data_IF_375048847295
#
_entry.id   IF_375048847295
#
_cell.length_a   1.000
_cell.length_b   1.000
_cell.length_c   1.000
_cell.angle_alpha   90.00
_cell.angle_beta   90.00
_cell.angle_gamma   90.00
#
_symmetry.space_group_name_H-M   'P 1'
#
loop_
_entity.id
_entity.type
_entity.pdbx_description
1 polymer ?
#
# COMPACT_ATOMS: atom_id res chain seq x y z
N UNK A 1 18.90 -8.33 24.52
CA UNK A 1 17.83 -7.36 25.81
C UNK A 1 17.59 -6.01 25.35
N UNK A 2 16.41 -5.80 25.22
CA UNK A 2 16.26 -4.43 24.47
C UNK A 2 14.74 -4.23 23.61
N UNK A 3 14.35 -5.07 23.30
CA UNK A 3 13.19 -5.51 22.33
C UNK A 3 12.13 -4.46 23.30
N UNK A 4 11.87 -4.77 24.30
CA UNK A 4 11.11 -4.08 25.12
C UNK A 4 10.46 -2.88 24.81
N UNK A 5 11.67 -2.25 24.97
CA UNK A 5 11.43 -0.27 25.02
C UNK A 5 11.24 -0.01 23.36
N UNK A 6 11.08 -1.05 22.34
CA UNK A 6 10.88 -0.36 21.32
C UNK A 6 9.68 0.37 20.66
N UNK A 7 8.16 -0.71 21.45
CA UNK A 7 7.38 -0.11 21.13
C UNK A 7 6.78 1.67 21.93
N UNK A 8 7.33 1.91 22.95
CA UNK A 8 6.80 2.91 24.04
C UNK A 8 7.78 3.95 23.11
N UNK A 9 9.06 3.54 22.48
CA UNK A 9 9.71 4.84 21.83
C UNK A 9 9.07 5.07 20.52
N UNK A 10 8.63 4.22 19.57
CA UNK A 10 8.30 4.10 18.49
C UNK A 10 6.88 4.74 18.27
N UNK A 11 6.30 4.67 19.44
CA UNK A 11 4.62 5.22 19.81
C UNK A 11 4.80 6.77 19.85
N UNK A 12 5.55 7.11 20.54
CA UNK A 12 6.34 8.23 21.65
C UNK A 12 6.88 9.25 20.05
N UNK A 13 7.40 8.89 19.51
CA UNK A 13 8.06 9.46 17.50
C UNK A 13 6.94 9.20 17.02
N UNK A 14 5.97 8.33 16.56
CA UNK A 14 4.66 8.40 16.38
C UNK A 14 3.77 9.98 16.10
N UNK A 15 3.33 9.81 17.65
CA UNK A 15 2.74 10.79 18.04
C UNK A 15 3.36 12.03 18.00
N UNK A 16 4.55 12.26 17.90
CA UNK A 16 5.65 13.47 18.07
C UNK A 16 5.60 14.40 16.41
N UNK A 17 5.47 13.20 15.47
CA UNK A 17 6.03 13.50 14.23
C UNK A 17 4.38 13.63 13.74
N UNK A 18 3.38 13.25 14.04
CA UNK A 18 1.94 13.33 13.55
C UNK A 18 1.11 14.46 14.28
N UNK A 19 1.94 14.90 14.92
CA UNK A 19 1.38 16.51 15.51
C UNK A 19 2.17 17.60 14.69
N UNK A 20 3.18 17.59 14.26
CA UNK A 20 4.22 18.65 13.74
C UNK A 20 4.80 18.25 12.63
N UNK A 21 5.09 18.72 11.09
CA UNK A 21 5.76 18.74 10.15
C UNK A 21 7.31 18.91 10.42
N UNK A 22 7.49 19.65 11.72
CA UNK A 22 8.97 20.42 11.90
C UNK A 22 9.58 19.14 12.12
N UNK A 23 8.87 18.44 13.78
CA UNK A 23 9.18 17.40 14.22
C UNK A 23 9.15 15.96 13.24
N UNK A 24 8.33 16.25 12.40
CA UNK A 24 8.84 15.07 10.99
C UNK A 24 10.26 14.88 10.68
N UNK A 25 10.42 16.09 10.14
CA UNK A 25 11.81 16.36 9.20
C UNK A 25 12.54 16.55 10.23
N UNK A 26 12.69 17.14 11.52
CA UNK A 26 13.82 16.66 12.19
C UNK A 26 13.68 14.98 12.69
N UNK A 27 13.03 14.48 12.78
CA UNK A 27 13.06 13.16 12.78
C UNK A 27 14.05 12.42 11.54
N UNK A 28 13.05 12.64 10.31
CA UNK A 28 13.83 12.18 9.32
C UNK A 28 15.29 12.75 9.27
N UNK A 29 15.87 13.95 9.14
CA UNK A 29 17.24 14.33 9.87
C UNK A 29 18.14 13.17 10.20
N UNK A 30 17.76 12.74 11.84
CA UNK A 30 18.20 12.33 12.62
C UNK A 30 18.15 10.36 12.08
N UNK A 31 17.84 10.49 11.16
CA UNK A 31 17.88 8.66 10.32
C UNK A 31 16.86 8.40 10.87
N UNK A 32 15.68 8.94 11.49
CA UNK A 32 14.20 7.98 11.87
C UNK A 32 14.12 6.91 10.58
N UNK A 33 13.61 7.44 10.02
CA UNK A 33 13.44 6.58 8.84
C UNK A 33 14.32 4.84 8.29
N UNK A 34 15.55 5.07 8.22
CA UNK A 34 16.30 4.18 8.29
C UNK A 34 16.23 3.23 9.25
N UNK A 35 16.23 3.75 10.76
CA UNK A 35 16.13 3.02 12.12
C UNK A 35 14.49 2.56 11.76
N UNK A 36 13.72 3.08 11.00
CA UNK A 36 12.16 2.34 11.74
C UNK A 36 12.31 1.33 10.14
N UNK A 37 12.71 1.47 9.27
CA UNK A 37 12.92 0.20 8.56
C UNK A 37 13.89 -1.10 8.92
N UNK A 38 14.75 -0.78 9.80
CA UNK A 38 15.53 -1.54 10.49
C UNK A 38 14.87 -2.39 11.29
N UNK A 39 14.31 -1.95 11.98
CA UNK A 39 13.01 -2.72 12.81
C UNK A 39 12.33 -3.12 12.19
N UNK A 40 11.96 -2.79 10.82
CA UNK A 40 10.69 -3.61 10.79
C UNK A 40 11.29 -4.82 9.78
N UNK A 41 12.49 -4.74 9.20
CA UNK A 41 13.03 -5.68 8.15
C UNK A 41 13.76 -6.74 9.61
N UNK A 42 14.18 -6.50 10.35
CA UNK A 42 14.73 -7.29 11.35
C UNK A 42 14.49 -8.36 12.11
N UNK A 43 15.03 -9.96 11.34
CA UNK A 43 14.89 -11.18 11.23
C UNK A 43 14.39 -11.33 13.57
N UNK A 44 13.17 -11.41 13.09
CA UNK A 44 12.60 -11.75 14.89
C UNK A 44 12.04 -10.80 15.38
N UNK A 45 11.75 -9.13 15.26
CA UNK A 45 11.20 -8.61 15.38
C UNK A 45 9.92 -8.78 15.72
N UNK A 46 9.49 -8.78 16.87
CA UNK A 46 7.68 -8.94 17.27
C UNK A 46 6.92 -7.86 16.18
N UNK A 47 5.81 -8.65 16.09
CA UNK A 47 4.71 -8.22 14.76
C UNK A 47 4.36 -7.09 15.31
N UNK A 48 3.77 -6.85 16.75
CA UNK A 48 3.47 -5.91 17.03
C UNK A 48 4.08 -4.69 17.53
N UNK A 49 5.78 -5.05 17.22
CA UNK A 49 6.90 -3.55 16.86
C UNK A 49 6.71 -3.11 15.95
N UNK A 50 6.83 -4.58 14.58
CA UNK A 50 6.58 -3.83 13.46
C UNK A 50 5.19 -2.70 12.89
N UNK A 51 3.75 -3.32 13.61
CA UNK A 51 3.37 -2.34 13.22
C UNK A 51 3.34 -1.10 13.65
N UNK A 52 4.11 -0.96 15.11
CA UNK A 52 3.84 0.48 15.64
C UNK A 52 4.91 1.37 15.12
N UNK A 53 6.14 0.26 14.45
CA UNK A 53 7.18 1.17 13.82
C UNK A 53 6.23 1.41 12.16
N UNK A 54 5.43 0.64 11.82
CA UNK A 54 4.77 1.27 10.26
C UNK A 54 3.88 1.98 10.25
N UNK A 55 2.70 2.40 11.57
CA UNK A 55 2.58 3.42 12.14
C UNK A 55 3.32 4.65 12.05
N UNK A 56 4.11 4.99 12.72
CA UNK A 56 5.65 6.27 12.94
C UNK A 56 5.66 6.27 11.17
N UNK A 57 6.17 5.58 11.10
CA UNK A 57 6.60 5.52 9.35
C UNK A 57 4.97 6.31 8.33
N UNK A 58 4.17 5.79 8.68
CA UNK A 58 3.04 6.10 8.01
C UNK A 58 2.55 7.77 8.63
N UNK A 59 3.06 8.32 9.86
CA UNK A 59 2.79 9.07 9.98
C UNK A 59 4.12 10.49 9.90
N UNK A 60 5.03 9.79 9.85
CA UNK A 60 6.38 10.69 9.11
C UNK A 60 5.83 10.77 7.22
N UNK A 61 5.25 10.20 6.85
CA UNK A 61 5.09 9.96 5.60
C UNK A 61 3.94 10.93 5.64
N UNK A 62 2.71 11.29 6.12
CA UNK A 62 1.68 12.08 5.86
C UNK A 62 1.84 13.48 6.26
N UNK A 63 3.50 13.87 6.99
CA UNK A 63 3.80 15.12 7.60
C UNK A 63 4.99 15.90 7.13
N UNK A 64 5.89 14.87 6.31
CA UNK A 64 7.17 15.16 6.05
C UNK A 64 7.39 14.94 4.36
N UNK A 65 7.42 16.27 3.63
CA UNK A 65 7.56 15.45 2.12
C UNK A 65 9.15 14.90 1.94
N UNK A 66 10.09 15.57 3.06
CA UNK A 66 11.63 15.03 2.71
C UNK A 66 11.32 13.30 3.35
N UNK A 67 10.74 13.21 4.04
CA UNK A 67 10.97 11.60 5.11
C UNK A 67 10.15 10.93 4.11
N UNK A 68 8.96 11.13 2.84
CA UNK A 68 8.25 10.60 1.86
C UNK A 68 9.27 9.50 0.57
N UNK A 69 10.45 10.41 0.12
CA UNK A 69 11.63 10.32 -0.42
C UNK A 69 12.28 9.33 0.31
N UNK A 70 12.61 9.45 1.59
CA UNK A 70 13.49 8.96 2.57
C UNK A 70 12.81 6.74 2.51
N UNK A 71 12.27 7.78 2.73
CA UNK A 71 10.64 6.04 2.96
C UNK A 71 10.76 5.82 1.59
N UNK A 72 10.67 5.75 0.57
CA UNK A 72 11.18 5.15 -0.60
C UNK A 72 12.40 4.90 -1.59
N UNK A 73 13.77 5.39 -0.78
CA UNK A 73 14.97 4.97 -1.10
C UNK A 73 15.10 4.18 0.06
N UNK A 74 15.19 4.00 1.21
CA UNK A 74 14.75 2.94 1.94
C UNK A 74 14.17 1.65 2.21
N UNK A 75 13.64 1.54 1.03
CA UNK A 75 12.73 0.88 0.48
C UNK A 75 11.26 0.02 1.71
N UNK A 76 11.17 1.29 2.33
CA UNK A 76 10.60 0.96 4.04
C UNK A 76 8.92 0.50 3.54
N UNK A 77 8.69 0.90 2.43
CA UNK A 77 6.99 0.31 2.19
C UNK A 77 7.09 -1.07 1.22
N UNK A 78 7.98 -1.69 1.16
CA UNK A 78 8.52 -3.09 0.91
C UNK A 78 8.14 -3.96 1.54
N UNK A 79 8.96 -2.77 2.80
CA UNK A 79 9.56 -3.71 4.42
C UNK A 79 8.28 -4.28 5.11
N UNK A 80 7.65 -2.69 5.50
CA UNK A 80 5.91 -2.92 5.68
C UNK A 80 5.04 -3.51 5.21
N UNK A 81 4.92 -3.74 3.67
CA UNK A 81 4.39 -4.96 2.86
C UNK A 81 4.73 -6.54 3.48
N UNK A 82 6.26 -7.16 3.21
CA UNK A 82 5.98 -8.13 3.56
C UNK A 82 5.94 -8.12 4.99
N UNK A 83 6.27 -7.69 6.18
CA UNK A 83 6.36 -7.84 7.55
C UNK A 83 5.09 -8.27 7.83
N UNK A 84 4.40 -7.09 7.45
CA UNK A 84 3.06 -6.97 8.18
C UNK A 84 1.91 -8.01 7.41
N UNK A 85 1.91 -8.07 5.59
CA UNK A 85 1.11 -8.56 5.01
C UNK A 85 1.56 -10.09 4.71
N UNK A 86 2.28 -9.91 3.97
CA UNK A 86 2.82 -11.02 3.45
C UNK A 86 3.54 -12.32 4.35
N UNK A 87 4.10 -12.19 5.49
CA UNK A 87 4.30 -13.07 6.07
C UNK A 87 3.66 -13.83 6.79
N UNK A 88 2.75 -13.61 6.60
CA UNK A 88 1.31 -14.49 7.45
C UNK A 88 1.86 -14.84 8.99
N UNK A 89 2.95 -14.17 9.62
CA UNK A 89 2.75 -13.92 10.80
C UNK A 89 1.35 -13.75 11.53
N UNK A 90 1.12 -15.15 12.92
CA UNK A 90 0.11 -14.82 13.31
C UNK A 90 -0.29 -13.63 14.41
N UNK A 91 -0.71 -12.66 13.81
CA UNK A 91 -0.98 -11.18 14.41
C UNK A 91 -2.38 -11.24 15.16
N UNK A 92 -2.35 -10.70 16.08
CA UNK A 92 -3.98 -9.99 16.42
C UNK A 92 -4.58 -9.03 15.38
N UNK A 93 -6.05 -8.84 15.62
CA UNK A 93 -6.88 -8.11 14.57
C UNK A 93 -6.26 -6.46 14.89
N UNK A 94 -5.98 -5.96 16.45
CA UNK A 94 -5.41 -4.99 16.05
C UNK A 94 -4.30 -4.35 15.76
N UNK A 95 -2.58 -5.08 16.02
CA UNK A 95 -1.89 -5.54 15.14
C UNK A 95 -1.63 -5.30 13.95
N UNK A 96 -2.80 -6.11 12.71
CA UNK A 96 -3.29 -6.20 11.66
C UNK A 96 -3.51 -4.78 11.29
N UNK A 97 -4.85 -4.24 12.01
CA UNK A 97 -5.31 -3.14 11.44
C UNK A 97 -3.57 -1.70 11.72
N UNK A 98 -3.88 -1.54 12.82
CA UNK A 98 -2.36 -0.73 13.04
C UNK A 98 -1.34 -0.86 11.54
N UNK A 99 -1.09 -2.04 11.63
CA UNK A 99 0.48 -1.82 10.20
C UNK A 99 -0.19 -1.67 8.82
N UNK A 100 -1.71 -2.30 8.76
CA UNK A 100 -2.50 -1.60 7.44
C UNK A 100 -2.67 -0.29 7.28
N UNK A 101 -2.65 0.47 8.57
CA UNK A 101 -3.23 1.77 8.45
C UNK A 101 -2.15 2.74 8.28
N UNK A 102 -1.07 1.92 9.01
CA UNK A 102 0.35 2.62 8.77
C UNK A 102 0.96 2.80 7.47
N UNK A 103 0.55 1.51 6.53
CA UNK A 103 1.16 1.01 5.50
C UNK A 103 0.11 1.98 4.38
N UNK A 104 -1.08 1.99 4.55
CA UNK A 104 -2.11 2.81 3.74
C UNK A 104 -1.75 4.28 3.85
N UNK A 105 -1.73 4.87 5.35
CA UNK A 105 -1.47 6.45 4.95
C UNK A 105 0.53 6.59 4.32
N UNK A 106 1.40 5.56 4.15
CA UNK A 106 2.31 5.99 3.42
C UNK A 106 1.92 5.63 1.85
N UNK A 107 1.56 4.72 1.72
CA UNK A 107 1.34 4.82 0.25
C UNK A 107 -0.12 6.47 -0.42
N UNK A 108 -1.02 6.64 0.82
CA UNK A 108 -1.49 7.40 0.00
C UNK A 108 -0.79 8.58 -0.08
N UNK A 109 0.33 8.89 0.16
CA UNK A 109 1.34 10.05 0.16
C UNK A 109 2.18 9.55 -1.23
N UNK A 110 2.51 8.23 -1.54
CA UNK A 110 4.01 7.68 -2.03
C UNK A 110 3.53 8.25 -3.39
N UNK A 111 4.40 8.83 -4.46
CA UNK A 111 5.01 9.01 -5.60
C UNK A 111 5.21 8.58 -6.18
N UNK A 112 6.15 7.16 -5.76
CA UNK A 112 7.06 6.49 -6.52
C UNK A 112 5.87 5.59 -7.20
N UNK A 113 6.05 5.36 -8.60
CA UNK A 113 5.51 4.79 -9.31
C UNK A 113 5.71 3.02 -8.91
N UNK A 114 7.08 2.44 -9.09
CA UNK A 114 8.04 1.18 -9.08
C UNK A 114 7.18 0.44 -7.92
N UNK A 115 6.98 1.70 -6.82
CA UNK A 115 6.91 1.00 -5.39
C UNK A 115 5.61 0.85 -5.07
N UNK A 116 4.43 2.04 -5.93
CA UNK A 116 3.04 1.11 -6.33
C UNK A 116 2.46 0.34 -6.91
N UNK A 117 2.88 0.05 -7.84
CA UNK A 117 3.09 -1.26 -9.04
C UNK A 117 3.32 -2.41 -8.08
N UNK A 118 4.99 -2.56 -7.49
CA UNK A 118 5.50 -3.73 -6.40
C UNK A 118 4.15 -4.15 -5.78
N UNK A 119 3.65 -2.69 -4.91
CA UNK A 119 2.75 -3.21 -3.65
C UNK A 119 1.14 -3.64 -4.43
N UNK A 120 0.87 -3.14 -5.19
CA UNK A 120 -0.54 -3.79 -6.34
C UNK A 120 -0.33 -5.04 -6.73
N UNK A 121 0.87 -5.41 -7.20
CA UNK A 121 1.28 -7.10 -8.04
C UNK A 121 1.15 -7.80 -6.96
N UNK A 122 1.98 -7.63 -5.01
CA UNK A 122 2.07 -8.31 -4.35
C UNK A 122 0.70 -8.17 -3.23
N UNK A 123 -0.07 -7.61 -3.31
CA UNK A 123 -1.14 -7.85 -2.33
C UNK A 123 -1.80 -9.02 -3.13
N UNK A 124 -2.62 -10.00 -1.39
CA UNK A 124 -3.36 -10.28 -1.50
C UNK A 124 -4.91 -10.07 -1.87
N UNK A 125 -5.65 -10.27 -2.76
CA UNK A 125 -7.06 -9.93 -3.39
C UNK A 125 -7.99 -11.12 -2.70
N UNK A 126 -9.33 -10.77 -1.89
CA UNK A 126 -9.81 -12.22 -1.26
C UNK A 126 -10.61 -12.79 -2.64
N UNK A 127 -10.02 -13.57 -2.50
CA UNK A 127 -10.40 -15.43 -3.03
C UNK A 127 -12.00 -15.43 -2.20
N UNK A 128 -13.19 -15.98 -3.17
CA UNK A 128 -14.31 -16.31 -2.74
C UNK A 128 -14.71 -17.30 -1.83
N UNK A 129 -13.72 -17.95 -1.55
CA UNK A 129 -13.65 -18.82 -0.55
C UNK A 129 -12.46 -18.74 0.29
N UNK A 130 -13.12 -19.08 2.31
CA UNK A 130 -12.83 -18.79 3.19
C UNK A 130 -11.41 -17.90 3.51
N UNK A 131 -11.78 -16.72 4.26
CA UNK A 131 -11.99 -16.22 5.66
C UNK A 131 -10.54 -15.35 5.09
N UNK A 132 -10.56 -14.44 3.77
CA UNK A 132 -9.60 -13.90 3.57
C UNK A 132 -9.20 -12.79 4.24
N UNK A 133 -7.88 -12.27 4.36
CA UNK A 133 -7.14 -11.44 5.15
C UNK A 133 -7.84 -9.98 4.25
N UNK A 134 -8.65 -9.13 5.13
CA UNK A 134 -9.11 -7.83 4.54
C UNK A 134 -7.51 -6.63 4.53
N UNK A 135 -7.67 -6.50 3.32
CA UNK A 135 -6.74 -5.94 2.94
C UNK A 135 -7.14 -4.52 2.12
N UNK A 136 -8.85 -4.14 2.00
CA UNK A 136 -9.38 -2.78 1.59
C UNK A 136 -8.85 -2.23 1.31
N UNK A 137 -8.38 -1.47 2.75
CA UNK A 137 -7.95 -0.36 3.45
C UNK A 137 -6.50 -0.09 2.30
N UNK A 138 -5.70 -1.10 2.24
CA UNK A 138 -4.46 -0.82 1.79
C UNK A 138 -4.78 -1.00 -0.25
N UNK A 139 -5.58 -1.68 -0.37
CA UNK A 139 -5.69 -1.92 -2.22
C UNK A 139 -6.50 -0.52 -2.43
N UNK A 140 -7.39 0.42 -1.44
CA UNK A 140 -7.97 1.16 -1.99
C UNK A 140 -6.75 2.36 -1.89
N UNK A 141 -6.13 2.67 -0.80
CA UNK A 141 -4.84 3.77 -0.75
C UNK A 141 -4.01 3.31 -2.16
N UNK A 142 -3.71 1.85 -2.50
CA UNK A 142 -2.63 1.83 -4.11
C UNK A 142 -3.30 2.39 -5.20
N UNK A 143 -4.96 2.04 -5.07
CA UNK A 143 -5.63 2.37 -6.07
C UNK A 143 -5.70 3.82 -6.10
N UNK A 144 -6.06 4.16 -5.58
CA UNK A 144 -6.48 6.17 -5.34
C UNK A 144 -5.10 6.86 -5.97
N UNK A 145 -4.07 6.44 -5.34
CA UNK A 145 -2.84 7.05 -5.39
C UNK A 145 -1.94 6.57 -7.15
N UNK A 146 -2.36 5.70 -7.38
CA UNK A 146 -2.15 4.59 -8.79
C UNK A 146 -3.15 5.99 -9.80
N UNK A 147 -4.07 5.62 -9.55
CA UNK A 147 -5.24 6.79 -10.62
C UNK A 147 -4.85 8.11 -10.09
N UNK A 148 -4.47 9.01 -9.35
CA UNK A 148 -4.08 9.92 -8.92
C UNK A 148 -2.26 10.06 -10.01
N UNK A 149 -1.43 9.93 -9.85
CA UNK A 149 -0.43 9.74 -10.49
C UNK A 149 -0.53 9.42 -12.30
N UNK A 150 -1.45 8.17 -12.41
CA UNK A 150 -1.55 7.51 -14.21
C UNK A 150 -2.05 8.58 -14.85
N UNK A 151 -3.21 9.42 -13.95
CA UNK A 151 -4.34 10.35 -14.43
C UNK A 151 -3.32 11.82 -14.70
N UNK A 152 -2.59 11.69 -14.66
CA UNK A 152 -1.74 13.20 -14.61
C UNK A 152 -1.13 13.43 -16.18
N UNK A 153 -0.85 14.41 -16.74
CA UNK A 153 -0.68 14.60 -17.85
C UNK A 153 0.96 14.44 -17.81
N UNK A 154 1.35 13.81 -19.01
CA UNK A 154 2.76 13.45 -18.98
C UNK A 154 2.78 11.94 -18.66
N UNK A 155 2.13 11.30 -18.04
CA UNK A 155 2.14 9.78 -17.63
C UNK A 155 1.55 8.83 -18.65
N UNK A 156 2.10 9.07 -20.00
CA UNK A 156 1.38 8.17 -21.16
C UNK A 156 2.16 6.42 -21.13
N UNK A 157 3.88 6.78 -21.03
CA UNK A 157 4.56 6.11 -20.37
C UNK A 157 4.14 4.89 -19.56
N UNK A 158 4.15 5.53 -18.28
CA UNK A 158 4.09 4.38 -17.10
C UNK A 158 2.13 4.09 -17.18
N UNK A 159 1.35 4.81 -18.00
CA UNK A 159 0.12 4.00 -18.44
C UNK A 159 0.27 2.74 -19.13
N UNK A 160 1.20 2.99 -20.50
CA UNK A 160 1.40 1.94 -21.23
C UNK A 160 2.06 0.49 -20.65
N UNK A 161 3.23 0.66 -19.67
CA UNK A 161 4.47 0.27 -18.83
C UNK A 161 2.93 -0.44 -17.85
N UNK A 162 2.56 -0.38 -17.20
CA UNK A 162 1.44 -0.83 -16.11
C UNK A 162 0.79 -1.84 -17.29
N UNK A 163 0.08 -1.49 -18.01
CA UNK A 163 -0.88 -2.01 -18.93
C UNK A 163 0.28 -3.72 -19.17
N UNK A 164 1.08 -3.14 -20.08
CA UNK A 164 2.34 -4.11 -20.81
C UNK A 164 2.97 -5.18 -19.53
N UNK A 165 2.96 -5.09 -18.12
CA UNK A 165 3.01 -6.08 -16.92
C UNK A 165 1.98 -6.49 -16.44
N UNK A 166 0.65 -6.57 -17.24
CA UNK A 166 -0.70 -6.87 -16.68
C UNK A 166 -0.94 -6.48 -15.11
N UNK A 167 -0.25 -5.18 -14.77
CA UNK A 167 -1.08 -4.54 -13.42
C UNK A 167 -1.91 -4.22 -13.53
N UNK A 168 -2.87 -3.75 -14.80
CA UNK A 168 -4.32 -3.31 -15.18
C UNK A 168 -5.17 -4.62 -14.74
N UNK A 169 -4.87 -5.71 -15.31
CA UNK A 169 -5.37 -6.88 -14.98
C UNK A 169 -5.40 -7.07 -13.28
N UNK A 170 -4.29 -6.98 -12.80
CA UNK A 170 -4.23 -7.54 -11.54
C UNK A 170 -5.36 -5.95 -10.46
N UNK A 171 -5.13 -4.94 -11.15
CA UNK A 171 -6.27 -3.90 -10.28
C UNK A 171 -7.86 -4.41 -10.46
N UNK A 172 -8.12 -4.88 -11.47
CA UNK A 172 -9.44 -5.67 -11.38
C UNK A 172 -9.86 -6.23 -10.64
N UNK A 173 -8.58 -7.21 -10.18
CA UNK A 173 -8.41 -8.11 -9.03
C UNK A 173 -9.66 -7.59 -7.98
N UNK A 174 -9.89 -6.42 -7.44
CA UNK A 174 -10.12 -5.34 -6.82
C UNK A 174 -11.82 -5.68 -6.68
N UNK A 175 -12.30 -6.04 -8.02
CA UNK A 175 -13.93 -6.10 -8.39
C UNK A 175 -14.52 -7.61 -6.99
N UNK A 176 -13.28 -8.39 -6.84
CA UNK A 176 -13.78 -9.11 -5.85
C UNK A 176 -14.26 -9.15 -4.61
N UNK A 177 -13.83 -7.42 -4.13
CA UNK A 177 -14.41 -7.38 -3.37
C UNK A 177 -16.06 -6.43 -3.65
N UNK A 178 -16.55 -7.01 -2.37
CA UNK A 178 -18.20 -7.58 -3.07
C UNK A 178 -19.20 -5.98 -3.27
N UNK A 179 -18.20 -4.78 -2.26
CA UNK A 179 -18.11 -3.30 -1.74
C UNK A 179 -17.44 -2.51 -1.24
N UNK A 180 -17.27 -1.28 -1.01
CA UNK A 180 -16.71 -0.43 -0.19
C UNK A 180 -15.85 -0.04 -0.70
N UNK A 181 -14.64 0.50 -0.33
CA UNK A 181 -13.51 1.53 -0.23
C UNK A 181 -12.65 1.27 -1.87
N UNK A 182 -12.43 -0.37 -2.07
CA UNK A 182 -11.91 -0.86 -2.61
C UNK A 182 -12.62 -0.47 -4.29
N UNK A 183 -13.74 -0.97 -4.50
CA UNK A 183 -14.82 -0.78 -5.29
C UNK A 183 -14.60 0.85 -5.56
N UNK A 184 -14.69 1.80 -4.86
CA UNK A 184 -14.44 3.35 -5.58
C UNK A 184 -13.21 3.35 -6.06
N UNK A 185 -12.51 3.40 -5.51
CA UNK A 185 -11.21 3.58 -5.48
C UNK A 185 -10.72 2.83 -6.85
N UNK A 186 -11.69 1.40 -7.35
CA UNK A 186 -11.18 1.04 -8.64
C UNK A 186 -12.15 1.90 -9.67
N UNK A 187 -12.99 2.71 -9.24
CA UNK A 187 -14.01 2.87 -10.76
C UNK A 187 -13.33 4.37 -10.75
N UNK A 188 -12.61 4.63 -10.20
CA UNK A 188 -12.30 5.77 -9.89
C UNK A 188 -10.92 5.88 -11.06
N UNK A 189 -9.81 4.79 -10.51
CA UNK A 189 -8.50 4.50 -11.15
C UNK A 189 -8.71 4.02 -12.79
N UNK A 190 -10.23 3.29 -12.92
CA UNK A 190 -10.46 3.29 -14.57
C UNK A 190 -11.12 4.08 -14.97
N UNK A 191 -11.06 5.31 -14.78
CA UNK A 191 -11.21 6.47 -15.18
C UNK A 191 -9.77 7.05 -16.10
N UNK A 192 -8.68 6.53 -15.69
CA UNK A 192 -7.20 6.92 -16.73
C UNK A 192 -6.88 6.22 -17.49
N UNK A 193 -7.70 5.45 -17.84
CA UNK A 193 -7.42 4.53 -18.71
C UNK A 193 -8.92 4.13 -20.21
N UNK A 194 -8.64 3.75 -21.13
CA UNK A 194 -9.62 3.71 -22.13
C UNK A 194 -10.92 2.89 -21.75
N UNK A 195 -11.63 2.63 -21.98
CA UNK A 195 -12.87 1.32 -21.88
C UNK A 195 -12.89 0.21 -22.23
N UNK A 196 -11.99 0.54 -23.16
CA UNK A 196 -11.60 -1.21 -24.20
C UNK A 196 -10.60 -1.78 -23.15
N UNK A 197 -10.10 -0.88 -22.92
CA UNK A 197 -8.50 -1.71 -22.15
C UNK A 197 -9.10 -2.44 -20.77
N UNK A 198 -9.81 -1.45 -20.15
CA UNK A 198 -10.52 -1.61 -18.98
C UNK A 198 -11.36 -3.37 -18.83
N UNK A 199 -12.09 -3.02 -20.26
CA UNK A 199 -12.95 -3.89 -20.69
C UNK A 199 -12.49 -5.32 -20.77
N UNK A 200 -11.20 -5.33 -21.53
CA UNK A 200 -10.54 -6.62 -21.77
C UNK A 200 -9.70 -7.01 -20.72
N UNK A 201 -9.42 -6.41 -19.96
CA UNK A 201 -8.77 -6.85 -18.51
C UNK A 201 -9.67 -7.06 -17.64
N UNK A 202 -10.79 -7.73 -17.76
CA UNK A 202 -11.93 -7.72 -16.94
C UNK A 202 -11.91 -9.25 -16.42
N UNK A 203 -12.08 -9.64 -14.86
CA UNK A 203 -11.31 -11.05 -14.62
C UNK A 203 -12.47 -11.49 -15.21
N UNK A 204 -13.91 -11.73 -15.63
CA UNK A 204 -14.66 -12.17 -16.34
C UNK A 204 -15.12 -11.64 -17.91
N UNK A 205 -13.62 -11.43 -18.16
CA UNK A 205 -13.82 -10.47 -20.05
C UNK A 205 -14.24 -12.24 -20.79
N UNK A 206 -13.66 -13.24 -20.86
CA UNK A 206 -13.21 -14.55 -21.37
C UNK A 206 -15.43 -14.88 -21.71
N UNK A 207 -16.21 -15.33 -20.16
CA UNK A 207 -17.18 -15.25 -19.92
C UNK A 207 -17.74 -14.04 -20.59
N UNK A 208 -17.73 -13.12 -20.91
CA UNK A 208 -18.59 -12.10 -21.46
C UNK A 208 -18.52 -12.35 -22.81
N UNK A 209 -17.63 -12.32 -23.48
CA UNK A 209 -17.09 -12.66 -24.95
C UNK A 209 -17.78 -13.91 -25.39
N UNK A 210 -17.91 -15.16 -24.77
CA UNK A 210 -18.79 -15.95 -24.95
C UNK A 210 -19.74 -15.99 -24.85
N UNK A 211 -20.68 -14.82 -24.10
CA UNK A 211 -22.16 -14.68 -24.20
C UNK A 211 -22.35 -13.89 -25.82
N UNK A 212 -21.70 -12.79 -25.70
CA UNK A 212 -21.73 -12.27 -26.95
C UNK A 212 -21.23 -12.84 -28.36
N UNK A 213 -20.61 -14.18 -28.42
CA UNK A 213 -20.88 -15.05 -29.74
C UNK A 213 -22.00 -15.85 -29.96
N UNK A 214 -22.90 -15.97 -28.86
CA UNK A 214 -24.01 -16.94 -28.95
C UNK A 214 -25.28 -16.14 -28.48
N UNK A 215 -25.21 -14.81 -28.76
CA UNK A 215 -26.45 -13.86 -29.14
C UNK A 215 -26.27 -13.19 -30.94
#
# INVERSE_FOLDING_TARGET
>A
KGVGNLVPACAALGHMVDASSDAADVAVEHGAVSALTGIISAQGSPVHVCAVAAGTVGSISNQSASGRAHIVEARTVQAILEATILMKRTKGPAVAAMARTGLSKTLSKCDDYETLVYVLEALPFPVEKNGAVDESQVTAAVLKRLGGLLGQAGFGHQRLDFVRRGALARAQAAKLYKQGEPREALKQFNGTFPQQMVAATDPNYEKKLLNKIRD
#
